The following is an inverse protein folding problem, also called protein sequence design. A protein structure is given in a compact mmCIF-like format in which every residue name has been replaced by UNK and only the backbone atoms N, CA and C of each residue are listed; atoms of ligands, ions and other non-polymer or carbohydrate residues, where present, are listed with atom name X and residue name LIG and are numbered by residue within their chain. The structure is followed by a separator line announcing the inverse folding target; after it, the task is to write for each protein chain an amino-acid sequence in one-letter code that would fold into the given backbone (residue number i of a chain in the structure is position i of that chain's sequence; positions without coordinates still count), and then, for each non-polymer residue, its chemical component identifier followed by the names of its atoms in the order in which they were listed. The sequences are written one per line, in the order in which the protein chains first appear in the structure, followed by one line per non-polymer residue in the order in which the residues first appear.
data_IF_248173595131
#
_entry.id   IF_248173595131
#
_cell.length_a   1.000
_cell.length_b   1.000
_cell.length_c   1.000
_cell.angle_alpha   90.00
_cell.angle_beta   90.00
_cell.angle_gamma   90.00
#
_symmetry.space_group_name_H-M   'P 1'
#
loop_
_entity.id
_entity.type
_entity.pdbx_description
1 polymer ?
#
# COMPACT_ATOMS: atom_id res chain seq x y z
N UNK A 1 -43.83 31.20 77.62
CA UNK A 1 -42.42 30.89 77.62
C UNK A 1 -42.32 30.03 76.61
N UNK A 2 -42.58 30.08 75.21
CA UNK A 2 -43.18 29.14 74.08
C UNK A 2 -43.31 30.20 72.61
N UNK A 3 -42.41 31.08 72.55
CA UNK A 3 -42.59 31.31 71.11
C UNK A 3 -41.32 31.75 70.52
N UNK A 4 -40.18 30.83 70.69
CA UNK A 4 -38.59 31.12 69.78
C UNK A 4 -38.13 30.03 69.29
N UNK A 5 -38.99 28.76 68.92
CA UNK A 5 -38.78 27.88 68.10
C UNK A 5 -39.36 27.60 66.87
N UNK A 6 -39.84 28.39 66.09
CA UNK A 6 -40.31 28.33 64.64
C UNK A 6 -39.75 29.20 63.81
N UNK A 7 -39.08 30.01 63.68
CA UNK A 7 -38.46 30.62 62.49
C UNK A 7 -36.70 29.46 62.42
N UNK A 8 -36.22 28.69 62.89
CA UNK A 8 -35.03 28.30 61.82
C UNK A 8 -34.82 26.97 60.95
N UNK A 9 -36.50 26.10 60.85
CA UNK A 9 -36.06 25.62 60.22
C UNK A 9 -36.63 25.89 58.71
N UNK A 10 -37.12 26.41 57.88
CA UNK A 10 -37.31 26.98 56.92
C UNK A 10 -35.68 27.45 56.06
N UNK A 11 -35.50 28.32 57.11
CA UNK A 11 -33.96 28.65 56.47
C UNK A 11 -33.05 27.95 56.06
N UNK A 12 -32.94 27.08 56.86
CA UNK A 12 -31.99 25.86 57.03
C UNK A 12 -32.10 25.05 55.64
N UNK A 13 -33.55 24.51 55.42
CA UNK A 13 -34.34 23.65 54.51
C UNK A 13 -33.97 24.50 52.95
N UNK A 14 -33.99 25.78 52.78
CA UNK A 14 -34.10 26.50 51.55
C UNK A 14 -32.42 26.65 51.17
N UNK A 15 -31.50 26.55 52.49
CA UNK A 15 -29.68 26.79 52.27
C UNK A 15 -29.44 25.67 51.64
N UNK A 16 -30.01 24.42 52.22
CA UNK A 16 -29.67 23.48 51.55
C UNK A 16 -29.93 23.02 50.56
N UNK A 17 -31.64 22.82 50.10
CA UNK A 17 -31.75 23.28 48.37
C UNK A 17 -31.25 24.48 47.73
N UNK A 18 -30.44 24.78 47.86
CA UNK A 18 -29.64 25.77 47.05
C UNK A 18 -28.29 25.29 47.06
N UNK A 19 -27.67 25.06 47.69
CA UNK A 19 -26.25 23.92 47.83
C UNK A 19 -26.45 22.90 47.13
N UNK A 20 -27.66 21.79 46.75
CA UNK A 20 -27.72 20.74 46.29
C UNK A 20 -27.70 21.38 44.64
N UNK A 21 -28.56 22.34 44.60
CA UNK A 21 -28.80 22.84 42.86
C UNK A 21 -27.60 23.61 42.62
N UNK A 22 -26.66 24.61 43.19
CA UNK A 22 -25.49 25.08 42.89
C UNK A 22 -24.55 23.55 42.55
N UNK A 23 -24.03 22.65 43.65
CA UNK A 23 -23.27 21.22 43.51
C UNK A 23 -23.99 20.65 42.08
N UNK A 24 -25.56 20.23 41.92
CA UNK A 24 -25.57 19.68 40.80
C UNK A 24 -25.16 20.57 39.54
N UNK A 25 -25.68 21.91 39.58
CA UNK A 25 -24.92 22.82 38.11
C UNK A 25 -23.62 22.71 38.19
N UNK A 26 -22.67 22.27 38.84
CA UNK A 26 -21.42 22.64 38.86
C UNK A 26 -20.79 21.33 38.83
N UNK A 27 -21.27 20.62 39.55
CA UNK A 27 -21.04 18.66 38.45
C UNK A 27 -21.61 18.63 36.89
N UNK A 28 -22.69 18.64 36.61
CA UNK A 28 -22.96 19.25 35.38
C UNK A 28 -22.10 19.67 34.18
N UNK A 29 -21.36 21.33 34.84
CA UNK A 29 -20.69 21.85 34.35
C UNK A 29 -19.09 21.09 33.74
N UNK A 30 -18.50 20.13 35.17
CA UNK A 30 -17.69 20.00 34.71
C UNK A 30 -17.50 18.78 34.30
N UNK A 31 -18.88 17.97 34.06
CA UNK A 31 -19.03 16.77 33.32
C UNK A 31 -19.17 17.02 31.57
N UNK A 32 -19.39 18.38 31.31
CA UNK A 32 -19.60 18.81 29.91
C UNK A 32 -18.32 19.26 29.61
N UNK A 33 -17.20 20.04 30.44
CA UNK A 33 -16.02 20.30 30.19
C UNK A 33 -15.05 19.02 30.44
N UNK A 34 -15.28 17.68 31.07
CA UNK A 34 -14.55 16.84 30.73
C UNK A 34 -15.12 15.99 29.20
N UNK A 35 -16.06 15.94 29.11
CA UNK A 35 -17.03 15.43 28.19
C UNK A 35 -16.33 15.96 26.67
N UNK A 36 -16.32 17.26 26.46
CA UNK A 36 -15.68 18.56 25.89
C UNK A 36 -14.00 18.27 25.71
N UNK A 37 -13.16 18.11 26.73
CA UNK A 37 -11.88 17.64 26.18
C UNK A 37 -11.36 16.37 25.89
N UNK A 38 -12.62 15.44 26.70
CA UNK A 38 -12.09 14.02 25.73
C UNK A 38 -12.29 14.29 24.30
N UNK A 39 -13.56 14.36 23.96
CA UNK A 39 -13.74 14.95 22.56
C UNK A 39 -12.86 15.27 21.70
N UNK A 40 -11.90 16.72 22.22
CA UNK A 40 -10.99 17.69 21.79
C UNK A 40 -9.80 16.46 21.83
N UNK A 41 -9.24 15.66 22.29
CA UNK A 41 -8.04 14.97 22.53
C UNK A 41 -7.97 13.96 21.92
N UNK A 42 -9.73 13.09 22.10
CA UNK A 42 -9.36 12.07 20.87
C UNK A 42 -9.82 12.23 19.43
N UNK A 43 -10.05 13.42 19.12
CA UNK A 43 -10.03 14.45 17.46
C UNK A 43 -8.86 14.40 17.43
N UNK A 44 -7.50 15.14 18.24
CA UNK A 44 -6.16 15.25 18.16
C UNK A 44 -5.72 14.02 17.68
N UNK A 45 -6.08 12.89 18.63
CA UNK A 45 -5.02 11.74 18.76
C UNK A 45 -5.45 11.20 17.50
N UNK A 46 -6.61 11.22 17.11
CA UNK A 46 -7.19 10.50 15.81
C UNK A 46 -6.56 10.89 14.41
N UNK A 47 -6.16 12.48 14.50
CA UNK A 47 -5.76 13.06 13.03
C UNK A 47 -4.13 13.05 12.85
N UNK A 48 -3.24 12.75 14.36
CA UNK A 48 -2.18 12.82 14.70
C UNK A 48 -1.45 11.02 13.73
N UNK A 49 -2.73 10.06 14.24
CA UNK A 49 -2.64 8.89 13.65
C UNK A 49 -2.63 8.53 12.73
N UNK A 50 -3.69 9.36 11.72
CA UNK A 50 -3.60 9.52 10.55
C UNK A 50 -2.36 9.74 9.81
N UNK A 51 -2.04 10.83 9.99
CA UNK A 51 -0.55 11.87 10.03
C UNK A 51 0.78 10.28 9.50
N UNK A 52 0.65 9.59 11.17
CA UNK A 52 1.85 8.74 11.03
C UNK A 52 1.11 7.70 10.14
N UNK A 53 0.23 7.20 10.13
CA UNK A 53 -0.08 6.19 8.92
C UNK A 53 0.35 6.87 7.32
N UNK A 54 -0.25 8.12 7.16
CA UNK A 54 0.97 8.46 5.96
C UNK A 54 2.07 9.08 5.77
N UNK A 55 2.40 8.95 6.88
CA UNK A 55 3.82 9.31 6.71
C UNK A 55 4.50 7.32 6.79
N UNK A 56 4.08 6.68 7.18
CA UNK A 56 4.63 4.95 7.50
C UNK A 56 4.35 4.46 5.60
N UNK A 57 3.21 5.11 5.00
CA UNK A 57 2.53 4.70 3.52
C UNK A 57 3.68 5.79 2.25
N UNK A 58 4.18 6.81 2.73
CA UNK A 58 4.97 7.24 2.03
C UNK A 58 6.53 6.53 2.04
N UNK A 59 7.24 5.99 3.49
CA UNK A 59 8.39 5.35 3.77
C UNK A 59 7.87 4.38 2.76
N UNK A 60 6.68 3.26 2.64
CA UNK A 60 6.31 1.93 2.21
C UNK A 60 6.98 2.43 0.60
N UNK A 61 6.01 3.18 0.10
CA UNK A 61 6.13 4.31 -0.99
C UNK A 61 7.19 4.39 -1.69
N UNK A 62 8.07 4.85 -1.32
CA UNK A 62 9.59 5.37 -1.09
C UNK A 62 11.02 3.99 -1.41
N UNK A 63 10.19 2.96 -0.03
CA UNK A 63 11.35 1.70 -0.67
C UNK A 63 10.55 0.96 -1.49
N UNK A 64 9.81 0.49 -1.67
CA UNK A 64 9.30 -0.32 -3.09
C UNK A 64 9.36 0.38 -3.99
N UNK A 65 10.28 1.50 -4.42
CA UNK A 65 9.97 2.38 -6.11
C UNK A 65 11.24 2.50 -6.58
N UNK A 66 12.41 2.52 -4.99
CA UNK A 66 13.66 2.84 -5.12
C UNK A 66 14.40 1.11 -5.96
N UNK A 67 13.39 0.01 -5.65
CA UNK A 67 13.98 -1.20 -6.11
C UNK A 67 13.50 -1.08 -7.89
N UNK A 68 13.08 -0.52 -8.35
CA UNK A 68 13.15 -0.71 -9.76
C UNK A 68 13.88 0.47 -10.67
N UNK A 69 14.81 0.98 -9.92
CA UNK A 69 15.94 2.02 -10.45
C UNK A 69 17.10 1.04 -10.35
N UNK A 70 17.25 -0.07 -9.20
CA UNK A 70 18.56 -0.68 -9.29
C UNK A 70 18.52 -2.03 -9.74
N UNK A 71 17.22 -2.25 -10.67
CA UNK A 71 17.30 -3.61 -11.79
C UNK A 71 18.24 -3.08 -12.56
N UNK A 72 18.04 -1.92 -13.77
CA UNK A 72 19.31 -1.21 -14.67
C UNK A 72 20.82 -1.57 -14.08
N UNK A 73 20.74 -0.91 -13.10
CA UNK A 73 21.90 -0.80 -12.36
C UNK A 73 22.60 -1.70 -11.97
N UNK A 74 21.94 -2.84 -10.80
CA UNK A 74 22.57 -4.44 -11.03
C UNK A 74 23.25 -5.07 -12.36
N UNK A 75 22.30 -4.75 -13.04
CA UNK A 75 22.56 -5.66 -14.00
C UNK A 75 24.39 -5.52 -14.60
N UNK A 76 24.29 -3.87 -14.81
CA UNK A 76 25.69 -3.31 -15.36
C UNK A 76 26.60 -3.45 -14.18
N UNK A 77 26.34 -2.88 -12.83
CA UNK A 77 27.15 -3.17 -12.18
C UNK A 77 27.43 -4.83 -11.51
N UNK A 78 26.80 -5.47 -11.41
CA UNK A 78 27.01 -6.92 -11.30
C UNK A 78 27.72 -8.32 -12.68
N UNK A 79 27.66 -7.25 -13.79
CA UNK A 79 27.65 -8.01 -15.05
C UNK A 79 26.19 -9.10 -14.91
N UNK A 80 25.47 -8.72 -14.58
CA UNK A 80 23.83 -9.89 -14.99
C UNK A 80 23.39 -10.09 -16.40
N UNK A 81 23.02 -11.27 -16.79
CA UNK A 81 21.98 -11.00 -17.84
C UNK A 81 20.76 -10.61 -17.84
N UNK A 82 20.19 -9.93 -18.26
CA UNK A 82 18.81 -9.70 -18.69
C UNK A 82 17.80 -10.69 -17.93
N UNK A 83 17.66 -11.91 -17.32
CA UNK A 83 17.06 -12.76 -16.80
C UNK A 83 17.34 -12.69 -15.58
N UNK A 84 18.27 -12.62 -15.11
CA UNK A 84 19.06 -12.50 -13.62
C UNK A 84 19.02 -11.56 -12.69
N UNK A 85 19.09 -10.02 -13.91
CA UNK A 85 18.41 -9.00 -13.22
C UNK A 85 17.06 -8.70 -12.96
N UNK A 86 16.21 -9.46 -13.23
CA UNK A 86 14.53 -10.30 -12.62
C UNK A 86 14.91 -10.61 -11.30
N UNK A 87 15.44 -11.27 -11.07
CA UNK A 87 15.33 -11.75 -9.47
C UNK A 87 15.85 -11.03 -8.45
N UNK A 88 15.46 -9.50 -9.04
CA UNK A 88 16.07 -8.49 -7.86
C UNK A 88 14.14 -8.32 -7.46
N UNK A 89 13.26 -8.28 -8.66
CA UNK A 89 11.64 -8.59 -8.18
C UNK A 89 11.34 -9.21 -7.99
N UNK A 90 11.84 -10.42 -7.93
CA UNK A 90 11.36 -12.05 -7.35
C UNK A 90 11.97 -12.03 -5.88
N UNK A 91 12.86 -11.79 -5.74
CA UNK A 91 13.12 -11.78 -4.20
C UNK A 91 12.76 -10.66 -3.22
N UNK A 92 12.18 -9.42 -3.77
CA UNK A 92 11.42 -8.72 -3.04
C UNK A 92 10.16 -9.07 -2.76
N UNK A 93 9.36 -9.18 -4.43
CA UNK A 93 7.87 -9.81 -3.80
C UNK A 93 7.64 -11.55 -3.57
N UNK A 94 8.26 -12.35 -3.67
CA UNK A 94 8.43 -13.61 -3.14
C UNK A 94 8.38 -13.11 -1.45
N UNK A 95 9.04 -12.73 -0.94
CA UNK A 95 8.97 -12.67 0.36
C UNK A 95 7.24 -11.78 1.15
N UNK A 96 6.65 -11.56 0.45
CA UNK A 96 5.02 -10.84 0.47
C UNK A 96 4.88 -12.90 0.96
N UNK A 97 4.70 -13.45 -0.04
CA UNK A 97 4.10 -14.48 -0.46
C UNK A 97 4.33 -15.56 0.90
N UNK A 98 5.70 -15.54 1.34
CA UNK A 98 6.52 -15.95 2.00
C UNK A 98 6.37 -15.78 3.46
N UNK A 99 6.09 -14.48 3.68
CA UNK A 99 5.95 -14.09 5.22
C UNK A 99 4.61 -13.52 4.97
N UNK A 100 3.25 -13.80 4.42
CA UNK A 100 2.44 -13.53 4.69
C UNK A 100 1.56 -13.73 6.34
N UNK A 101 1.53 -15.48 6.23
CA UNK A 101 1.45 -16.30 7.52
C UNK A 101 2.06 -16.09 8.49
N UNK A 102 3.47 -15.89 8.34
CA UNK A 102 4.41 -15.50 9.69
C UNK A 102 4.24 -14.15 10.32
N UNK A 103 3.80 -13.20 9.53
CA UNK A 103 3.03 -11.75 9.79
C UNK A 103 1.91 -11.81 10.74
N UNK A 104 1.12 -12.47 9.95
CA UNK A 104 0.27 -12.36 10.93
C UNK A 104 0.23 -13.15 12.16
N UNK A 105 0.98 -13.93 12.02
CA UNK A 105 0.83 -15.00 13.43
C UNK A 105 2.13 -13.85 14.55
N UNK A 106 3.09 -13.53 14.29
CA UNK A 106 3.50 -12.01 14.67
C UNK A 106 2.56 -11.22 15.29
N UNK A 107 1.62 -10.81 14.64
CA UNK A 107 0.93 -9.50 14.58
C UNK A 107 -0.20 -9.91 16.09
N UNK A 108 -0.61 -11.45 15.80
CA UNK A 108 -1.20 -11.75 16.75
C UNK A 108 -0.83 -12.15 17.92
N UNK A 109 0.62 -12.05 18.13
CA UNK A 109 1.29 -12.47 19.56
C UNK A 109 1.85 -11.27 19.92
N UNK A 110 2.28 -10.37 19.35
CA UNK A 110 2.60 -8.79 19.24
C UNK A 110 2.04 -7.71 19.45
N UNK A 111 1.11 -7.87 18.76
CA UNK A 111 0.04 -6.45 18.66
C UNK A 111 0.20 -6.01 17.71
N UNK A 112 0.16 -4.90 16.60
CA UNK A 112 -0.07 -3.78 15.54
C UNK A 112 1.09 -3.09 15.78
N UNK A 113 1.34 -2.17 16.77
CA UNK A 113 1.90 -1.16 17.26
C UNK A 113 3.57 -1.83 17.05
N UNK A 114 3.51 -3.16 17.98
CA UNK A 114 5.12 -4.04 18.27
C UNK A 114 5.56 -4.41 16.80
N UNK A 115 4.38 -4.70 16.33
CA UNK A 115 4.67 -5.67 14.60
C UNK A 115 5.35 -4.42 13.37
N UNK A 116 4.69 -3.44 13.78
CA UNK A 116 5.16 -1.94 12.90
C UNK A 116 6.49 -1.74 13.22
N UNK A 117 6.61 -1.69 14.63
CA UNK A 117 8.54 -1.44 14.86
C UNK A 117 9.23 -2.33 13.97
N UNK A 118 8.81 -3.78 14.41
CA UNK A 118 9.87 -4.63 13.84
C UNK A 118 9.87 -5.01 12.46
N UNK A 119 8.71 -4.63 11.75
CA UNK A 119 8.82 -4.55 10.44
C UNK A 119 9.86 -3.73 9.78
N UNK A 120 9.89 -1.92 10.43
CA UNK A 120 10.68 -1.42 10.32
C UNK A 120 12.24 -1.58 10.77
N UNK A 121 12.32 -2.75 11.57
CA UNK A 121 13.72 -2.94 11.78
C UNK A 121 13.88 -3.97 11.21
N UNK A 122 13.23 -4.58 10.53
CA UNK A 122 13.35 -5.62 9.43
C UNK A 122 13.74 -5.21 8.10
N UNK A 123 13.55 -4.24 7.73
CA UNK A 123 13.45 -3.68 6.50
C UNK A 123 14.90 -2.99 6.53
N UNK A 124 15.25 -2.09 8.13
CA UNK A 124 16.40 -1.56 7.88
C UNK A 124 17.67 -2.20 7.77
N UNK A 125 17.49 -3.50 8.70
CA UNK A 125 18.50 -4.67 8.36
C UNK A 125 18.97 -4.66 7.04
N UNK A 126 17.81 -5.27 5.97
CA UNK A 126 17.67 -5.53 4.84
C UNK A 126 18.36 -4.30 4.12
N UNK A 127 18.42 -3.45 4.48
CA UNK A 127 18.93 -1.93 4.06
C UNK A 127 20.63 -1.98 3.62
N UNK A 128 20.93 -2.02 5.59
CA UNK A 128 22.27 -2.73 5.70
C UNK A 128 22.70 -3.71 5.21
N UNK A 129 22.42 -5.05 4.65
CA UNK A 129 23.05 -5.92 4.21
C UNK A 129 23.09 -5.25 2.72
N UNK A 130 22.72 -4.32 2.07
CA UNK A 130 23.46 -3.56 0.91
C UNK A 130 24.72 -3.21 1.23
N UNK A 131 25.24 -2.91 2.51
CA UNK A 131 26.39 -2.12 2.27
C UNK A 131 27.58 -3.09 2.10
N UNK A 132 27.80 -4.82 2.72
CA UNK A 132 28.60 -5.63 2.60
C UNK A 132 28.56 -6.45 1.35
N UNK A 133 27.25 -6.04 0.80
CA UNK A 133 26.92 -6.69 -0.82
C UNK A 133 27.86 -6.30 -1.64
N UNK A 134 27.45 -4.66 -1.54
CA UNK A 134 28.06 -3.95 -2.32
C UNK A 134 29.61 -3.65 -2.19
N UNK A 135 30.19 -4.19 -1.02
CA UNK A 135 31.52 -4.01 -0.75
C UNK A 135 32.16 -5.49 -1.15
N UNK A 136 31.47 -6.44 -1.38
CA UNK A 136 32.05 -7.92 -1.80
C UNK A 136 31.68 -8.35 -3.36
N UNK A 137 30.65 -7.15 -4.23
CA UNK A 137 30.21 -6.82 -5.13
C UNK A 137 29.47 -8.06 -5.39
N UNK A 138 28.99 -8.59 -4.48
CA UNK A 138 28.03 -9.84 -4.50
C UNK A 138 26.51 -10.32 -4.26
N UNK A 139 25.83 -10.18 -5.77
CA UNK A 139 24.57 -10.43 -6.17
C UNK A 139 23.72 -11.22 -5.50
N UNK A 140 24.14 -12.22 -4.71
CA UNK A 140 23.13 -13.02 -4.09
C UNK A 140 23.14 -12.37 -2.66
N UNK A 141 24.02 -11.64 -1.82
CA UNK A 141 24.01 -10.88 -0.70
C UNK A 141 22.87 -9.74 -1.10
N UNK A 142 22.82 -8.83 -2.13
CA UNK A 142 21.78 -8.06 -2.47
C UNK A 142 20.41 -8.45 -2.75
N UNK A 143 20.21 -10.26 -2.75
CA UNK A 143 18.74 -10.46 -3.14
C UNK A 143 18.60 -11.10 -1.68
N UNK A 144 19.53 -11.67 -1.01
CA UNK A 144 18.92 -11.56 0.54
C UNK A 144 18.49 -9.69 1.39
N UNK A 145 19.37 -9.06 0.74
CA UNK A 145 18.83 -7.98 1.50
C UNK A 145 17.34 -7.56 0.82
N UNK A 146 16.61 -7.82 -0.29
CA UNK A 146 16.13 -7.10 -1.08
C UNK A 146 15.08 -8.20 -0.12
N UNK A 147 15.14 -9.38 -0.12
CA UNK A 147 13.86 -10.55 0.68
C UNK A 147 14.17 -9.66 1.79
N UNK A 148 14.77 -8.98 3.05
CA UNK A 148 14.63 -8.63 4.01
C UNK A 148 13.55 -7.72 4.33
N UNK A 149 14.31 -7.00 3.21
CA UNK A 149 13.29 -5.38 3.21
C UNK A 149 11.97 -6.08 2.86
N UNK A 150 11.81 -6.84 1.88
CA UNK A 150 10.53 -7.67 1.44
C UNK A 150 9.55 -7.82 2.13
N UNK A 151 10.38 -8.79 3.28
CA UNK A 151 9.64 -9.35 4.43
C UNK A 151 9.43 -8.45 5.46
N UNK A 152 10.15 -6.91 5.93
CA UNK A 152 9.84 -6.04 7.03
C UNK A 152 8.60 -5.39 6.33
N UNK A 153 8.54 -4.70 4.68
CA UNK A 153 7.35 -4.80 4.32
C UNK A 153 6.14 -5.13 4.33
N UNK A 154 6.09 -6.61 4.56
CA UNK A 154 5.32 -7.84 4.22
C UNK A 154 4.22 -7.65 5.92
N UNK A 155 5.24 -7.69 7.14
CA UNK A 155 4.53 -7.68 8.10
C UNK A 155 4.38 -5.99 8.25
N UNK A 156 4.78 -5.00 8.00
CA UNK A 156 4.50 -3.56 7.68
C UNK A 156 3.25 -3.48 7.00
N UNK A 157 2.87 -3.75 6.18
CA UNK A 157 1.57 -3.74 5.41
C UNK A 157 0.18 -4.57 6.03
N UNK A 158 0.87 -6.02 6.23
CA UNK A 158 -0.26 -6.79 7.28
C UNK A 158 -0.26 -6.04 8.59
N UNK A 159 0.05 -5.16 8.96
CA UNK A 159 -0.69 -4.36 9.92
C UNK A 159 -1.04 -3.40 10.21
N UNK A 160 -0.15 -2.28 8.89
CA UNK A 160 -0.41 -0.94 8.88
C UNK A 160 -2.35 -0.91 7.98
N UNK A 161 -2.56 -1.38 6.97
CA UNK A 161 -3.58 -1.66 6.16
C UNK A 161 -4.94 -1.96 7.00
N UNK A 162 -4.86 -3.28 7.90
CA UNK A 162 -5.89 -3.00 8.81
C UNK A 162 -6.25 -2.14 9.87
N UNK A 163 -5.15 -1.52 10.03
CA UNK A 163 -4.96 -0.15 11.21
C UNK A 163 -5.67 0.70 10.26
N UNK A 164 -5.82 1.12 9.22
CA UNK A 164 -6.00 2.18 9.00
C UNK A 164 -7.42 2.13 8.76
N UNK A 165 -8.26 1.21 8.31
CA UNK A 165 -9.00 0.65 7.65
C UNK A 165 -9.94 0.46 9.64
N UNK A 166 -9.85 0.21 10.48
CA UNK A 166 -10.26 0.04 11.96
C UNK A 166 -10.10 1.46 12.45
N UNK A 167 -9.30 2.11 12.64
CA UNK A 167 -8.80 3.70 13.09
C UNK A 167 -9.89 4.64 13.58
N UNK A 168 -11.16 4.64 12.55
CA UNK A 168 -12.71 5.27 12.29
C UNK A 168 -13.40 4.43 11.64
N UNK A 169 -14.26 5.17 11.50
CA UNK A 169 -15.86 4.67 11.14
C UNK A 169 -15.82 3.93 9.55
N UNK A 170 -16.33 2.63 9.55
CA UNK A 170 -16.06 1.53 8.26
C UNK A 170 -15.81 1.75 7.03
N UNK A 171 -17.08 2.87 7.37
CA UNK A 171 -17.99 3.64 5.56
C UNK A 171 -16.98 4.56 5.21
N UNK A 172 -16.00 5.34 5.47
CA UNK A 172 -14.70 6.14 5.57
C UNK A 172 -13.65 5.03 5.07
N UNK A 173 -13.38 3.96 5.21
CA UNK A 173 -11.99 3.16 5.47
C UNK A 173 -11.87 3.72 4.20
N UNK A 174 -12.32 3.38 2.89
CA UNK A 174 -12.08 3.99 1.42
C UNK A 174 -11.24 4.93 1.44
N UNK A 175 -11.83 6.30 1.78
CA UNK A 175 -11.11 7.24 1.97
C UNK A 175 -10.08 7.12 2.83
N UNK A 176 -9.47 6.72 3.68
CA UNK A 176 -8.31 6.85 4.67
C UNK A 176 -7.46 5.97 3.90
N UNK A 177 -7.91 5.15 3.35
CA UNK A 177 -6.70 3.93 2.16
C UNK A 177 -6.68 4.68 1.39
N UNK A 178 -7.53 5.73 0.60
CA UNK A 178 -7.24 6.80 -0.44
C UNK A 178 -6.20 7.63 -0.24
N UNK A 179 -6.12 8.39 0.95
CA UNK A 179 -5.07 9.10 1.36
C UNK A 179 -3.86 8.27 1.43
N UNK A 180 -3.58 7.16 2.19
CA UNK A 180 -2.78 6.60 2.18
C UNK A 180 -1.85 5.92 0.79
N UNK A 181 -2.64 5.62 -0.20
CA UNK A 181 -2.32 5.70 -1.68
C UNK A 181 -2.12 6.79 -1.74
N UNK A 182 -2.27 8.15 -1.79
CA UNK A 182 -1.62 9.32 -2.11
C UNK A 182 0.30 9.45 -2.27
N UNK A 183 0.01 9.14 -0.44
CA UNK A 183 1.24 9.34 0.20
C UNK A 183 2.27 8.23 -0.86
N UNK A 184 2.21 6.99 -0.54
CA UNK A 184 2.62 5.89 -1.09
C UNK A 184 3.26 6.20 -2.85
N UNK A 185 2.14 6.81 -3.78
CA UNK A 185 2.39 7.03 -5.27
C UNK A 185 2.85 7.87 -5.37
N UNK A 186 3.01 9.13 -4.26
CA UNK A 186 3.89 10.69 -4.39
C UNK A 186 5.45 10.23 -3.90
N UNK A 187 5.55 9.67 -3.09
CA UNK A 187 6.58 8.86 -2.55
C UNK A 187 7.49 7.90 -4.04
N UNK A 188 6.47 7.22 -4.51
CA UNK A 188 7.07 6.34 -5.40
C UNK A 188 7.57 7.22 -6.83
N UNK A 189 6.39 8.22 -7.18
CA UNK A 189 7.35 9.51 -7.76
C UNK A 189 8.64 10.37 -7.78
N UNK A 190 8.58 10.29 -6.01
CA UNK A 190 10.21 11.11 -6.00
C UNK A 190 11.27 10.07 -5.82
N UNK A 191 10.90 9.19 -5.24
CA UNK A 191 12.26 7.96 -4.89
C UNK A 191 12.97 7.15 -5.87
N UNK A 192 12.71 7.29 -7.26
CA UNK A 192 13.69 6.85 -8.24
C UNK A 192 14.54 8.50 -8.52
N UNK A 193 13.78 9.48 -8.21
CA UNK A 193 14.54 10.98 -8.44
C UNK A 193 15.65 11.09 -7.92
N UNK A 194 15.30 10.86 -6.25
CA UNK A 194 16.25 11.09 -5.43
C UNK A 194 17.29 10.28 -5.31
N UNK A 195 17.02 8.80 -5.37
CA UNK A 195 18.26 7.78 -5.79
C UNK A 195 19.00 7.99 -7.03
N UNK A 196 18.15 8.16 -8.06
CA UNK A 196 19.11 8.55 -9.30
C UNK A 196 20.10 9.64 -9.34
N UNK A 197 19.62 10.88 -8.58
CA UNK A 197 20.41 11.98 -8.18
C UNK A 197 21.82 11.79 -7.20
N UNK A 198 21.50 10.01 -6.06
CA UNK A 198 22.52 9.82 -5.34
C UNK A 198 23.18 9.04 -6.04
N UNK A 199 23.29 8.18 -6.48
CA UNK A 199 23.85 6.70 -7.17
C UNK A 199 24.49 7.27 -8.69
N UNK A 200 23.60 8.24 -9.84
CA UNK A 200 24.11 7.91 -10.78
C UNK A 200 24.65 9.78 -11.19
N UNK A 201 26.26 9.45 -11.67
CA UNK A 201 26.59 10.80 -12.06
C UNK A 201 26.88 11.03 -13.67
N UNK A 202 26.74 12.38 -13.95
CA UNK A 202 26.23 12.99 -15.57
C UNK A 202 27.12 12.09 -16.54
N UNK A 203 28.29 11.60 -15.96
CA UNK A 203 29.38 10.83 -16.96
C UNK A 203 28.90 9.54 -17.12
N UNK A 204 28.10 8.84 -16.47
CA UNK A 204 27.77 7.48 -16.35
C UNK A 204 27.52 6.97 -17.43
N UNK A 205 26.75 7.88 -18.62
CA UNK A 205 26.15 7.54 -19.84
C UNK A 205 27.18 6.73 -21.07
N UNK A 206 28.65 7.84 -20.66
CA UNK A 206 30.07 7.09 -21.19
C UNK A 206 30.52 6.46 -20.44
N UNK A 207 30.39 6.14 -19.26
CA UNK A 207 31.01 4.28 -18.61
C UNK A 207 30.46 3.38 -19.01
N UNK A 208 28.86 3.36 -18.93
CA UNK A 208 28.17 2.80 -19.55
C UNK A 208 28.59 2.28 -20.62
N UNK A 209 28.66 2.74 -22.00
CA UNK A 209 28.71 2.80 -23.05
C UNK A 209 30.25 2.16 -23.26
N UNK A 210 31.22 2.60 -22.58
CA UNK A 210 32.41 2.26 -22.77
C UNK A 210 32.15 0.67 -21.95
N UNK A 211 31.97 0.52 -20.89
CA UNK A 211 31.77 -1.02 -20.46
C UNK A 211 31.21 -1.96 -21.37
N UNK A 212 29.83 -1.62 -22.08
CA UNK A 212 29.18 -2.51 -22.91
C UNK A 212 29.70 -2.71 -24.30
N UNK A 213 30.81 -1.63 -24.73
CA UNK A 213 31.45 -1.74 -25.73
C UNK A 213 32.98 -3.17 -25.39
N UNK A 214 32.94 -3.29 -24.58
CA UNK A 214 33.79 -4.63 -23.98
C UNK A 214 35.28 -4.13 -24.47
N UNK A 215 35.62 -2.79 -24.62
CA UNK A 215 36.85 -2.73 -24.79
C UNK A 215 37.83 -2.13 -24.06
N UNK A 216 37.67 -2.21 -22.76
CA UNK A 216 37.92 -1.81 -21.66
C UNK A 216 38.99 -2.83 -20.95
N UNK A 217 40.20 -3.22 -20.48
CA UNK A 217 40.83 -4.44 -19.88
C UNK A 217 40.53 -4.63 -18.59
N UNK A 218 40.28 -6.02 -18.84
CA UNK A 218 39.54 -6.40 -17.11
C UNK A 218 39.99 -5.45 -15.95
N UNK A 219 41.01 -5.48 -15.29
CA UNK A 219 41.63 -4.57 -14.28
C UNK A 219 40.78 -3.41 -14.05
N UNK A 220 40.69 -2.43 -15.36
CA UNK A 220 40.39 -1.14 -15.77
C UNK A 220 38.50 -1.13 -15.52
N UNK A 221 37.94 -2.15 -16.27
CA UNK A 221 36.42 -2.63 -16.13
C UNK A 221 36.19 -2.97 -14.53
N UNK A 222 37.27 -3.96 -13.93
CA UNK A 222 36.52 -4.43 -12.50
C UNK A 222 36.77 -2.77 -11.94
N UNK A 223 37.42 -2.32 -11.65
CA UNK A 223 38.11 -1.10 -10.82
C UNK A 223 36.77 -0.37 -10.56
N UNK A 224 35.96 0.11 -12.34
CA UNK A 224 35.18 1.20 -12.87
C UNK A 224 33.52 0.08 -11.97
N UNK A 225 33.62 -0.77 -12.88
CA UNK A 225 32.33 -1.58 -11.62
C UNK A 225 32.43 -1.68 -9.84
N UNK A 226 33.21 -1.81 -9.48
CA UNK A 226 33.71 -1.80 -8.18
C UNK A 226 33.32 -0.39 -7.82
N UNK A 227 33.92 0.26 -8.20
CA UNK A 227 33.54 1.80 -7.88
C UNK A 227 31.72 1.96 -8.05
N UNK A 228 31.23 1.65 -8.72
CA UNK A 228 30.05 1.83 -9.37
C UNK A 228 28.65 1.15 -8.39
N UNK A 229 29.39 0.20 -8.10
CA UNK A 229 28.24 -0.85 -6.91
C UNK A 229 28.28 -0.17 -5.46
N UNK A 230 29.60 0.47 -5.52
CA UNK A 230 30.07 1.01 -3.75
C UNK A 230 28.83 2.12 -3.65
N UNK A 231 28.86 2.89 -4.93
CA UNK A 231 27.84 4.40 -4.57
C UNK A 231 26.57 3.62 -4.00
N UNK A 232 25.76 2.62 -3.84
CA UNK A 232 24.65 2.30 -3.46
C UNK A 232 24.94 2.13 -1.75
N UNK A 233 25.96 2.25 -1.08
CA UNK A 233 26.11 1.79 0.28
C UNK A 233 25.51 3.34 0.84
N UNK A 234 26.16 4.69 0.80
CA UNK A 234 25.61 5.70 1.42
C UNK A 234 24.43 5.75 1.43
N UNK A 235 23.33 6.06 0.29
CA UNK A 235 22.32 6.06 0.15
C UNK A 235 21.15 4.85 1.55
N UNK A 236 22.22 3.53 0.97
CA UNK A 236 21.02 2.74 1.75
C UNK A 236 21.71 2.44 2.90
N UNK A 237 22.79 3.12 3.88
CA UNK A 237 23.16 3.14 5.29
C UNK A 237 21.91 4.14 5.36
N UNK A 238 22.06 5.46 4.85
CA UNK A 238 21.19 6.44 5.49
C UNK A 238 19.78 5.64 5.15
N UNK A 239 19.22 5.15 4.33
CA UNK A 239 17.60 4.97 4.52
C UNK A 239 17.48 3.67 5.60
N UNK A 240 18.55 2.85 5.37
CA UNK A 240 18.51 2.11 7.11
C UNK A 240 18.69 2.68 8.34
N UNK A 241 18.97 3.40 8.77
CA UNK A 241 19.22 4.58 9.66
C UNK A 241 17.77 5.27 9.96
N UNK A 242 17.22 5.69 8.86
CA UNK A 242 15.78 6.62 8.86
C UNK A 242 14.98 5.19 8.87
N UNK A 243 14.85 4.07 8.78
CA UNK A 243 13.70 3.10 8.51
C UNK A 243 14.24 2.32 9.87
N UNK A 244 14.91 1.77 10.78
CA UNK A 244 15.47 2.53 12.01
C UNK A 244 14.90 3.48 12.66
N UNK A 245 14.82 4.51 12.99
CA UNK A 245 14.59 5.80 13.70
C UNK A 245 13.12 5.72 13.20
N UNK A 246 12.41 5.40 12.38
CA UNK A 246 11.04 5.08 11.85
C UNK A 246 10.60 4.16 13.08
N UNK A 247 10.80 3.12 12.83
CA UNK A 247 10.43 1.84 13.95
C UNK A 247 10.57 2.42 15.42
N UNK A 248 11.89 2.80 16.12
CA UNK A 248 11.96 3.19 17.39
C UNK A 248 10.83 4.32 17.38
N UNK A 249 10.55 5.96 16.32
CA UNK A 249 9.26 6.56 16.56
C UNK A 249 7.99 5.90 16.31
N UNK A 250 7.76 4.96 15.97
CA UNK A 250 6.41 4.22 16.03
C UNK A 250 6.33 3.47 17.97
N UNK A 251 7.25 2.95 18.33
CA UNK A 251 7.17 2.51 18.78
C UNK A 251 6.91 3.39 20.39
N UNK A 252 7.28 4.59 20.65
CA UNK A 252 7.19 5.81 21.26
C UNK A 252 5.57 6.67 20.93
N UNK A 253 5.44 6.52 19.53
CA UNK A 253 3.98 7.35 19.12
C UNK A 253 2.89 7.33 19.78
N UNK A 254 1.89 8.49 19.72
CA UNK A 254 0.39 8.46 20.13
C UNK A 254 -0.42 7.14 19.64
N UNK A 255 0.35 6.66 18.38
CA UNK A 255 -0.80 5.66 17.99
C UNK A 255 -1.31 4.96 18.98
N UNK A 256 -2.68 4.40 19.34
CA UNK A 256 -2.80 3.82 20.02
C UNK A 256 -3.14 1.92 19.81
N UNK A 257 -2.83 1.25 20.74
CA UNK A 257 -2.95 -0.01 20.99
C UNK A 257 -4.25 -0.43 20.11
N UNK A 258 -4.22 -0.82 18.98
CA UNK A 258 -5.66 -1.27 18.41
C UNK A 258 -6.20 -2.48 18.97
N UNK A 259 -7.11 -3.11 19.35
CA UNK A 259 -7.26 -4.45 19.96
C UNK A 259 -8.46 -4.89 18.48
N UNK A 260 -8.24 -4.93 17.67
CA UNK A 260 -9.42 -5.41 16.80
C UNK A 260 -9.89 -6.77 16.77
N UNK A 261 -9.63 -7.36 17.86
CA UNK A 261 -10.30 -8.32 17.87
C UNK A 261 -11.85 -8.30 18.82
N UNK A 262 -11.54 -6.87 19.70
CA UNK A 262 -13.04 -7.00 20.43
C UNK A 262 -13.40 -5.34 19.56
N UNK A 263 -13.11 -4.95 18.66
CA UNK A 263 -13.64 -3.86 17.60
C UNK A 263 -14.40 -4.51 16.39
N UNK A 264 -14.08 -5.82 16.01
CA UNK A 264 -14.55 -6.47 15.22
C UNK A 264 -16.04 -7.75 15.59
N UNK A 265 -15.34 -7.66 17.42
CA UNK A 265 -16.18 -8.63 18.10
C UNK A 265 -17.77 -8.17 18.13
N UNK A 266 -17.96 -6.74 18.26
CA UNK A 266 -19.34 -6.23 18.07
C UNK A 266 -20.28 -6.45 16.89
N UNK A 267 -19.51 -6.15 15.81
CA UNK A 267 -19.78 -6.37 14.59
C UNK A 267 -20.49 -8.02 14.67
N UNK A 268 -19.84 -9.03 14.98
CA UNK A 268 -19.82 -10.72 14.78
C UNK A 268 -21.19 -11.01 15.65
N UNK A 269 -21.65 -9.97 16.68
CA UNK A 269 -22.55 -10.06 17.35
C UNK A 269 -23.96 -9.87 16.87
N UNK A 270 -24.22 -9.03 15.79
CA UNK A 270 -25.11 -8.93 14.97
C UNK A 270 -25.06 -9.58 13.96
N UNK A 271 -24.20 -10.33 13.54
CA UNK A 271 -23.95 -10.91 11.31
C UNK A 271 -23.67 -12.65 11.97
N UNK A 272 -23.89 -13.25 13.42
CA UNK A 272 -23.96 -14.37 13.48
C UNK A 272 -22.76 -15.18 13.29
N UNK A 273 -21.35 -14.44 13.28
CA UNK A 273 -20.13 -15.27 12.46
C UNK A 273 -19.21 -15.36 13.91
N UNK A 274 -19.68 -15.41 15.03
CA UNK A 274 -18.79 -15.64 16.14
C UNK A 274 -18.49 -17.54 16.72
N UNK A 275 -18.92 -18.20 15.75
CA UNK A 275 -18.84 -19.23 16.14
C UNK A 275 -18.05 -20.05 15.14
N UNK A 276 -17.01 -19.34 14.36
CA UNK A 276 -16.24 -20.49 13.59
C UNK A 276 -14.56 -20.31 13.94
N UNK A 277 -14.02 -21.41 13.70
CA UNK A 277 -13.23 -21.97 13.89
C UNK A 277 -12.02 -21.94 13.17
N UNK A 278 -12.14 -21.79 12.16
CA UNK A 278 -11.08 -21.24 10.74
C UNK A 278 -11.09 -20.20 10.15
N UNK A 279 -10.26 -19.51 10.00
CA UNK A 279 -10.07 -18.47 9.14
C UNK A 279 -10.55 -19.06 7.67
N UNK A 280 -10.58 -20.02 7.05
CA UNK A 280 -10.99 -20.74 5.98
C UNK A 280 -12.80 -20.40 5.81
N UNK A 281 -13.33 -20.67 7.59
CA UNK A 281 -15.03 -20.61 7.09
C UNK A 281 -15.27 -19.00 6.75
N UNK A 282 -14.41 -18.18 6.17
CA UNK A 282 -14.71 -16.97 5.63
C UNK A 282 -14.63 -16.87 4.43
N UNK A 283 -15.94 -17.32 3.37
CA UNK A 283 -15.47 -17.03 1.93
C UNK A 283 -15.10 -16.16 1.28
N UNK A 284 -15.70 -14.85 1.44
CA UNK A 284 -15.75 -13.68 1.29
C UNK A 284 -13.97 -13.13 1.34
N UNK A 285 -13.23 -13.44 2.27
CA UNK A 285 -11.81 -13.12 2.56
C UNK A 285 -10.92 -13.84 1.76
N UNK A 286 -11.20 -14.97 1.66
CA UNK A 286 -10.03 -15.78 0.61
C UNK A 286 -10.71 -15.17 -1.19
N UNK A 287 -11.67 -15.08 -1.14
CA UNK A 287 -12.63 -14.45 -2.64
C UNK A 287 -11.84 -13.00 -2.63
N UNK A 288 -11.65 -12.46 -1.83
CA UNK A 288 -10.85 -10.97 -1.05
C UNK A 288 -9.27 -10.86 -1.57
N UNK A 289 -8.98 -11.85 -1.36
CA UNK A 289 -7.27 -12.21 -1.05
C UNK A 289 -7.09 -12.22 -2.66
N UNK A 290 -8.14 -13.35 -3.63
CA UNK A 290 -7.81 -13.80 -5.15
C UNK A 290 -8.12 -12.11 -6.02
N UNK A 291 -8.95 -11.20 -5.31
CA UNK A 291 -8.92 -10.32 -6.03
C UNK A 291 -7.97 -8.93 -5.54
N UNK A 292 -7.35 -9.00 -4.31
CA UNK A 292 -6.34 -8.60 -4.51
C UNK A 292 -5.16 -8.93 -5.58
N UNK A 293 -5.05 -10.25 -6.00
CA UNK A 293 -3.91 -10.70 -6.74
C UNK A 293 -4.11 -10.23 -7.89
N UNK A 294 -5.64 -10.05 -8.33
CA UNK A 294 -6.16 -9.56 -9.74
C UNK A 294 -5.79 -8.03 -10.35
N UNK A 295 -6.30 -7.77 -9.05
CA UNK A 295 -6.30 -6.28 -9.14
C UNK A 295 -5.01 -5.86 -9.15
N UNK A 296 -3.68 -6.15 -7.97
CA UNK A 296 -2.61 -6.05 -8.24
C UNK A 296 -1.60 -5.96 -9.29
N UNK A 297 -1.80 -7.33 -10.00
CA UNK A 297 -1.61 -7.61 -11.12
C UNK A 297 -2.16 -6.45 -12.64
N UNK A 298 -2.85 -5.99 -12.19
CA UNK A 298 -3.82 -5.74 -13.53
C UNK A 298 -2.95 -3.70 -13.47
N UNK A 299 -2.71 -2.94 -12.41
CA UNK A 299 -2.21 -2.24 -11.83
C UNK A 299 -0.70 -2.41 -12.56
N UNK A 300 -0.20 -3.53 -11.90
CA UNK A 300 1.52 -3.28 -12.49
C UNK A 300 1.67 -3.39 -14.39
N UNK A 301 0.77 -4.23 -14.66
CA UNK A 301 0.69 -4.78 -16.02
C UNK A 301 0.61 -3.17 -16.56
N UNK A 302 -0.16 -1.99 -16.54
CA UNK A 302 -0.88 -1.10 -16.64
C UNK A 302 0.51 0.12 -17.29
N UNK A 303 1.25 -0.53 -16.21
CA UNK A 303 2.42 0.56 -15.62
C UNK A 303 3.77 0.27 -16.58
N UNK A 304 3.91 -0.76 -16.02
CA UNK A 304 5.53 -1.66 -16.67
C UNK A 304 5.31 -2.05 -17.42
N UNK A 305 4.37 -2.11 -18.62
CA UNK A 305 4.39 -2.87 -19.72
C UNK A 305 4.39 -1.81 -20.44
N UNK A 306 3.69 -0.74 -20.42
CA UNK A 306 3.17 0.39 -21.19
C UNK A 306 4.30 1.02 -22.51
N UNK A 307 5.83 1.13 -21.64
CA UNK A 307 6.41 1.04 -22.43
C UNK A 307 7.45 0.79 -23.78
N UNK A 308 7.22 -0.24 -23.49
CA UNK A 308 7.39 -1.73 -24.20
C UNK A 308 6.49 -1.89 -25.07
N UNK A 309 4.74 -1.54 -24.96
CA UNK A 309 4.24 -1.22 -26.08
C UNK A 309 3.83 0.07 -26.80
N UNK A 310 4.72 1.03 -26.40
CA UNK A 310 4.61 2.28 -27.07
C UNK A 310 5.87 1.99 -27.88
N UNK A 311 6.75 1.29 -27.40
CA UNK A 311 7.66 1.19 -28.75
C UNK A 311 7.86 -0.05 -29.78
N UNK A 312 6.69 -0.50 -29.20
CA UNK A 312 5.96 -1.28 -30.52
C UNK A 312 5.59 -0.91 -31.07
N UNK A 313 4.90 0.42 -31.17
CA UNK A 313 3.95 1.30 -32.28
C UNK A 313 5.22 2.03 -32.63
N UNK A 314 6.12 1.89 -32.37
CA UNK A 314 6.93 3.31 -33.05
C UNK A 314 7.84 4.04 -32.83
N UNK A 315 7.17 4.17 -31.44
CA UNK A 315 7.38 5.97 -30.31
C UNK A 315 9.13 5.47 -29.92
N UNK A 316 9.56 6.58 -30.17
CA UNK A 316 10.92 6.63 -29.39
C UNK A 316 11.05 6.57 -28.05
N UNK A 317 12.05 5.90 -27.24
CA UNK A 317 12.18 5.98 -26.37
C UNK A 317 11.90 6.77 -25.02
N UNK A 318 12.40 8.07 -25.25
CA UNK A 318 12.23 9.18 -24.92
C UNK A 318 11.04 9.91 -24.44
N UNK A 319 9.82 9.43 -25.50
CA UNK A 319 8.73 9.33 -25.39
C UNK A 319 7.98 8.51 -24.61
N UNK A 320 7.78 6.98 -25.05
CA UNK A 320 7.51 6.32 -24.72
C UNK A 320 7.82 6.20 -22.93
N UNK A 321 8.74 6.56 -22.25
CA UNK A 321 8.89 7.12 -20.38
C UNK A 321 7.86 7.88 -20.19
N UNK A 322 7.21 8.44 -20.93
CA UNK A 322 6.13 9.66 -20.27
C UNK A 322 5.06 8.88 -20.00
N UNK A 323 4.24 8.17 -20.44
CA UNK A 323 3.36 7.14 -20.52
C UNK A 323 3.48 6.25 -19.30
N UNK A 324 4.15 5.83 -18.17
CA UNK A 324 3.52 5.35 -17.06
C UNK A 324 3.65 6.66 -15.93
N UNK A 325 3.59 8.01 -16.19
CA UNK A 325 3.56 8.89 -15.13
C UNK A 325 1.92 9.25 -15.52
N UNK A 326 1.65 9.30 -17.04
CA UNK A 326 0.07 9.30 -17.65
C UNK A 326 -0.94 8.54 -16.49
N UNK A 327 -0.24 7.26 -16.23
CA UNK A 327 -1.40 6.00 -15.83
C UNK A 327 -1.25 6.56 -14.23
N UNK A 328 -0.06 6.98 -13.68
CA UNK A 328 0.08 7.47 -12.49
C UNK A 328 -0.78 8.97 -12.03
N UNK A 329 -0.54 9.32 -12.65
CA UNK A 329 -1.40 10.62 -12.99
C UNK A 329 -3.28 10.49 -12.62
N UNK A 330 -3.30 9.19 -14.08
CA UNK A 330 -5.12 9.41 -13.97
C UNK A 330 -5.11 8.33 -12.46
N UNK A 331 -4.35 7.55 -11.80
CA UNK A 331 -4.47 6.49 -10.27
C UNK A 331 -4.78 8.11 -9.12
N UNK A 332 -3.71 8.68 -9.05
CA UNK A 332 -3.76 10.17 -8.25
C UNK A 332 -5.09 10.75 -8.39
N UNK A 333 -5.78 11.59 -9.56
CA UNK A 333 -6.75 11.96 -9.77
C UNK A 333 -8.21 10.35 -9.44
N UNK A 334 -7.84 9.71 -9.40
CA UNK A 334 -8.71 8.70 -8.41
C UNK A 334 -8.90 8.30 -7.54
N UNK A 335 -7.77 8.46 -6.95
CA UNK A 335 -7.39 8.93 -5.48
C UNK A 335 -8.00 10.23 -4.58
N UNK A 336 -8.05 11.33 -5.46
CA UNK A 336 -8.41 12.32 -5.19
C UNK A 336 -9.94 12.72 -5.06
N UNK A 337 -10.39 12.31 -6.01
CA UNK A 337 -11.97 11.77 -6.24
C UNK A 337 -12.58 10.91 -5.47
N UNK A 338 -12.34 9.69 -5.16
CA UNK A 338 -12.62 9.07 -4.13
C UNK A 338 -12.45 9.58 -2.56
N UNK A 339 -11.17 10.41 -2.35
CA UNK A 339 -11.64 10.80 -1.02
C UNK A 339 -12.65 11.68 -1.01
N UNK A 340 -13.36 12.67 -2.07
CA UNK A 340 -14.27 13.41 -2.38
C UNK A 340 -15.27 12.98 -2.46
N UNK A 341 -15.44 11.81 -2.72
CA UNK A 341 -16.61 10.98 -3.26
C UNK A 341 -17.70 9.98 -2.33
N UNK A 342 -16.49 9.68 -1.75
CA UNK A 342 -16.63 8.44 -0.50
C UNK A 342 -16.50 9.07 0.91
N UNK A 343 -17.43 8.78 1.80
CA UNK A 343 -18.94 7.98 1.65
C UNK A 343 -19.89 9.23 1.27
N UNK A 344 -19.55 10.14 1.08
CA UNK A 344 -20.50 11.46 1.47
C UNK A 344 -21.71 11.32 -0.11
N UNK A 345 -20.61 11.04 -0.92
CA UNK A 345 -21.98 10.34 -2.21
C UNK A 345 -22.05 9.05 -3.32
N UNK A 346 -21.16 8.62 -2.77
CA UNK A 346 -21.10 7.09 -3.21
C UNK A 346 -21.04 6.24 -1.96
N UNK A 347 -21.38 5.13 -2.10
CA UNK A 347 -20.26 4.24 -0.74
C UNK A 347 -19.42 3.43 -1.29
N UNK A 348 -18.17 2.72 -0.54
CA UNK A 348 -17.19 2.17 -1.01
C UNK A 348 -17.58 0.77 -2.20
N UNK A 349 -18.92 0.40 -1.61
CA UNK A 349 -19.01 -0.94 -2.69
C UNK A 349 -19.48 -0.51 -3.98
N UNK A 350 -20.39 0.65 -3.91
CA UNK A 350 -20.62 1.41 -5.37
C UNK A 350 -19.02 2.03 -6.30
N UNK A 351 -18.73 2.41 -5.63
CA UNK A 351 -17.28 2.87 -5.77
C UNK A 351 -16.93 1.76 -6.39
N UNK A 352 -16.26 0.97 -5.51
CA UNK A 352 -15.88 -0.68 -6.24
C UNK A 352 -16.40 -1.15 -7.64
N UNK A 353 -17.51 -1.43 -7.45
CA UNK A 353 -18.48 -1.93 -8.61
C UNK A 353 -17.94 -0.72 -10.12
N UNK A 354 -18.56 0.78 -9.80
CA UNK A 354 -17.71 1.86 -10.72
C UNK A 354 -16.55 1.26 -11.34
N UNK A 355 -15.82 1.31 -10.78
CA UNK A 355 -14.26 1.40 -11.25
C UNK A 355 -13.68 0.02 -11.69
N UNK A 356 -14.42 -1.28 -10.89
CA UNK A 356 -13.83 -2.63 -11.66
C UNK A 356 -14.92 -2.79 -13.08
N UNK A 357 -16.64 -1.97 -13.21
CA UNK A 357 -17.08 -2.22 -14.51
C UNK A 357 -15.90 -1.30 -15.62
N UNK A 358 -15.98 -0.06 -14.90
CA UNK A 358 -15.10 0.99 -16.03
C UNK A 358 -13.86 0.30 -16.34
N UNK A 359 -13.08 -0.32 -15.18
CA UNK A 359 -11.61 -1.16 -15.49
C UNK A 359 -12.32 -2.10 -16.80
N UNK A 360 -13.35 -3.02 -16.58
CA UNK A 360 -13.23 -3.90 -17.62
C UNK A 360 -13.90 -3.59 -19.22
N UNK A 361 -14.56 -1.99 -19.19
CA UNK A 361 -14.72 -1.43 -19.98
C UNK A 361 -13.33 -0.58 -21.40
N UNK A 362 -12.28 -0.03 -20.19
CA UNK A 362 -11.17 0.51 -20.59
C UNK A 362 -10.38 -0.85 -20.77
N UNK A 363 -10.33 -2.21 -20.35
CA UNK A 363 -9.88 -2.90 -20.87
C UNK A 363 -10.12 -3.69 -22.02
N UNK A 364 -11.10 -3.33 -22.46
CA UNK A 364 -11.99 -3.96 -23.74
C UNK A 364 -11.33 -2.88 -25.01
N UNK A 365 -11.39 -1.28 -24.31
CA UNK A 365 -10.60 -0.39 -25.25
C UNK A 365 -9.35 0.09 -25.43
N UNK A 366 -8.47 -0.95 -24.28
CA UNK A 366 -6.89 -1.41 -25.32
C UNK A 366 -6.77 -2.39 -25.83
N UNK A 367 -7.53 -3.73 -25.90
CA UNK A 367 -7.72 -4.67 -26.76
C UNK A 367 -7.96 -4.43 -27.86
N UNK A 368 -9.07 -3.39 -27.79
CA UNK A 368 -10.61 -4.04 -29.41
C UNK A 368 -9.84 -2.37 -30.40
N UNK A 369 -9.11 -0.88 -29.78
CA UNK A 369 -9.32 -0.03 -30.37
C UNK A 369 -8.20 0.24 -31.54
N UNK A 370 -8.24 0.19 -32.55
CA UNK A 370 -7.56 0.13 -33.64
C UNK A 370 -7.71 1.65 -34.77
N UNK A 371 -7.31 2.59 -34.21
CA UNK A 371 -7.49 4.49 -34.37
C UNK A 371 -6.87 5.13 -34.04
N UNK A 372 -6.05 5.95 -34.68
CA UNK A 372 -4.59 7.12 -34.14
C UNK A 372 -5.36 8.03 -33.58
N UNK A 373 -4.94 9.06 -31.93
CA UNK A 373 -5.33 9.80 -31.39
C UNK A 373 -4.01 10.58 -31.36
N UNK A 374 -4.31 11.96 -31.32
CA UNK A 374 -3.13 13.01 -30.86
C UNK A 374 -3.98 13.37 -29.08
N UNK A 375 -3.07 13.04 -28.23
CA UNK A 375 -3.19 13.28 -26.79
C UNK A 375 -2.41 13.54 -26.18
N UNK A 376 -2.08 14.71 -25.10
CA UNK A 376 -1.05 15.00 -24.73
C UNK A 376 -0.07 15.27 -25.30
N UNK A 377 -0.10 15.80 -26.99
CA UNK A 377 1.23 16.28 -27.59
C UNK A 377 1.84 14.75 -28.68
N UNK A 378 1.37 13.67 -28.08
CA UNK A 378 1.51 12.31 -28.47
C UNK A 378 0.85 12.09 -30.16
N UNK A 379 0.84 11.52 -30.54
CA UNK A 379 0.02 10.59 -31.84
C UNK A 379 0.71 9.47 -31.61
N UNK A 380 -0.57 8.31 -31.30
CA UNK A 380 -0.44 6.87 -30.71
C UNK A 380 -1.65 6.36 -31.17
N UNK A 381 -1.43 5.33 -31.57
CA UNK A 381 -2.79 4.14 -31.25
C UNK A 381 -3.67 4.48 -29.89
N UNK A 382 -5.33 4.59 -30.08
CA UNK A 382 -6.19 4.91 -28.69
C UNK A 382 -5.53 3.79 -27.98
N UNK A 383 -5.12 2.42 -27.88
CA UNK A 383 -5.18 1.93 -27.00
C UNK A 383 -4.45 1.83 -25.83
N UNK A 384 -2.97 2.62 -26.26
CA UNK A 384 -2.31 3.09 -25.34
C UNK A 384 -2.76 4.35 -24.01
N UNK A 385 -3.89 5.10 -24.86
CA UNK A 385 -4.06 5.96 -23.70
C UNK A 385 -5.39 4.74 -22.79
N UNK A 386 -6.09 4.27 -23.23
CA UNK A 386 -7.23 3.56 -22.86
C UNK A 386 -6.32 2.58 -21.56
N UNK A 387 -4.60 2.58 -22.14
CA UNK A 387 -3.49 1.36 -20.54
C UNK A 387 -3.53 2.63 -19.31
N UNK A 388 -3.33 3.69 -20.26
CA UNK A 388 -3.51 4.95 -18.92
C UNK A 388 -3.98 5.32 -18.49
N UNK A 389 -5.51 5.19 -18.94
CA UNK A 389 -6.86 5.31 -18.34
C UNK A 389 -7.27 4.60 -17.51
N UNK A 390 -6.30 3.14 -17.19
CA UNK A 390 -6.47 2.15 -16.26
C UNK A 390 -6.45 2.56 -14.86
N UNK A 391 -5.17 3.51 -14.65
CA UNK A 391 -4.72 4.20 -13.69
C UNK A 391 -5.88 4.77 -12.66
N UNK A 392 -7.31 5.05 -13.69
CA UNK A 392 -8.36 5.82 -12.75
C UNK A 392 -8.78 4.75 -12.16
N UNK A 393 -9.57 4.14 -12.65
CA UNK A 393 -10.08 3.19 -11.74
C UNK A 393 -9.31 1.84 -10.90
N UNK A 394 -7.94 1.92 -11.06
CA UNK A 394 -6.96 1.09 -10.58
C UNK A 394 -7.09 1.67 -9.07
N UNK A 395 -7.44 2.96 -9.13
CA UNK A 395 -7.08 3.96 -7.26
C UNK A 395 -7.52 3.35 -6.43
N UNK A 396 -9.15 3.37 -6.95
CA UNK A 396 -10.12 2.57 -5.64
C UNK A 396 -10.64 1.36 -5.62
N UNK A 397 -9.95 0.02 -6.17
CA UNK A 397 -9.97 -0.75 -6.48
C UNK A 397 -10.14 -1.54 -5.00
N UNK A 398 -8.35 -1.42 -4.86
CA UNK A 398 -7.67 -1.89 -3.41
C UNK A 398 -8.36 -1.16 -2.26
N UNK A 399 -8.48 0.00 -2.18
CA UNK A 399 -9.18 0.88 -1.31
C UNK A 399 -11.05 0.21 -0.63
N UNK A 400 -11.67 -0.54 -1.74
CA UNK A 400 -12.85 -1.19 -2.11
C UNK A 400 -12.69 -2.51 -1.24
N UNK A 401 -11.97 -3.27 -2.16
CA UNK A 401 -11.66 -4.56 -1.51
C UNK A 401 -11.23 -4.92 -0.09
N UNK A 402 -10.30 -4.23 -0.12
CA UNK A 402 -9.73 -4.38 1.78
C UNK A 402 -10.58 -4.03 3.14
N UNK A 403 -11.48 -3.28 2.92
CA UNK A 403 -12.58 -2.96 3.94
C UNK A 403 -13.44 -4.23 3.56
N UNK A 404 -14.33 -4.14 2.54
CA UNK A 404 -15.73 -5.63 2.56
C UNK A 404 -14.63 -7.05 2.74
N UNK A 405 -13.59 -7.26 2.86
CA UNK A 405 -12.51 -8.35 3.24
C UNK A 405 -12.16 -8.41 4.77
N UNK A 406 -12.14 -7.73 5.18
CA UNK A 406 -11.73 -7.83 6.85
C UNK A 406 -12.49 -7.45 7.58
N UNK A 407 -14.05 -7.31 7.21
CA UNK A 407 -14.89 -6.98 8.10
C UNK A 407 -15.53 -8.06 8.78
N UNK A 408 -16.02 -8.53 9.82
CA UNK A 408 -16.35 -9.15 10.77
C UNK A 408 -15.28 -10.38 10.87
N UNK A 409 -14.07 -10.17 11.02
CA UNK A 409 -13.50 -11.14 10.85
C UNK A 409 -13.07 -11.48 12.61
N UNK A 410 -13.46 -10.64 13.36
CA UNK A 410 -13.03 -10.47 14.70
C UNK A 410 -11.39 -11.00 15.50
N UNK A 411 -11.23 -11.79 16.02
CA UNK A 411 -9.86 -12.86 16.22
C UNK A 411 -9.17 -13.05 14.90
N UNK A 412 -9.78 -13.12 13.88
CA UNK A 412 -9.21 -13.84 12.46
C UNK A 412 -8.55 -12.09 12.05
N UNK A 413 -8.71 -11.05 12.43
CA UNK A 413 -8.09 -9.92 11.98
C UNK A 413 -6.80 -10.26 11.63
N UNK A 414 -6.35 -10.36 12.41
CA UNK A 414 -4.08 -10.19 11.88
C UNK A 414 -4.38 -11.15 10.70
N UNK A 415 -4.90 -12.22 10.98
CA UNK A 415 -4.30 -13.73 9.77
C UNK A 415 -4.86 -13.17 8.75
N UNK A 416 -6.44 -12.65 8.89
CA UNK A 416 -6.85 -12.44 7.47
C UNK A 416 -6.41 -11.00 6.60
N UNK A 417 -5.66 -10.25 7.59
CA UNK A 417 -5.05 -9.41 6.57
C UNK A 417 -4.01 -9.69 6.30
N UNK A 418 -2.81 -11.00 6.52
CA UNK A 418 -1.80 -11.59 5.95
C UNK A 418 -1.99 -12.10 4.94
N UNK A 419 -3.62 -13.11 5.08
CA UNK A 419 -3.94 -13.60 3.79
C UNK A 419 -3.86 -12.72 2.61
N UNK A 420 -4.85 -11.47 2.94
CA UNK A 420 -4.72 -10.31 1.88
C UNK A 420 -3.51 -9.61 1.01
N UNK A 421 -2.67 -9.78 2.27
CA UNK A 421 -1.32 -9.09 1.72
C UNK A 421 -0.76 -10.14 0.76
N UNK A 422 -0.49 -11.87 0.74
CA UNK A 422 -0.37 -12.69 -0.12
C UNK A 422 -0.86 -12.63 -1.24
N UNK A 423 -1.83 -11.86 -1.86
CA UNK A 423 -2.74 -11.32 -2.85
C UNK A 423 -1.86 -10.54 -3.48
N UNK A 424 -0.58 -9.90 -2.97
CA UNK A 424 0.11 -9.04 -3.58
C UNK A 424 1.17 -9.96 -4.67
N UNK A 425 1.29 -11.03 -4.22
CA UNK A 425 1.96 -11.53 -5.41
C UNK A 425 1.42 -11.73 -6.60
N UNK A 426 0.18 -11.21 -6.93
CA UNK A 426 -0.19 -10.61 -8.46
C UNK A 426 0.65 -9.66 -9.19
N UNK A 427 1.36 -8.87 -8.25
CA UNK A 427 2.56 -8.28 -9.01
C UNK A 427 3.39 -8.94 -9.56
N UNK A 428 3.94 -10.23 -9.30
CA UNK A 428 5.01 -10.92 -9.68
C UNK A 428 4.48 -12.08 -11.02
N UNK A 429 3.20 -12.32 -11.10
CA UNK A 429 2.86 -13.41 -11.38
C UNK A 429 2.18 -13.24 -12.67
N UNK A 430 1.27 -12.11 -12.76
CA UNK A 430 0.47 -11.82 -13.93
C UNK A 430 0.87 -10.91 -14.60
N UNK A 431 2.06 -10.62 -14.81
CA UNK A 431 2.82 -9.52 -15.54
C UNK A 431 3.99 -10.82 -16.36
N UNK A 432 3.85 -12.04 -15.74
CA UNK A 432 4.62 -12.81 -16.34
C UNK A 432 3.87 -13.55 -17.30
N UNK A 433 2.20 -13.64 -16.93
CA UNK A 433 1.43 -14.29 -17.77
C UNK A 433 0.85 -13.03 -19.27
N UNK A 434 1.11 -11.79 -18.78
CA UNK A 434 1.35 -10.94 -19.48
C UNK A 434 1.99 -11.13 -20.85
N UNK A 435 3.48 -11.56 -20.08
CA UNK A 435 4.82 -11.83 -20.79
C UNK A 435 4.51 -12.73 -22.22
N UNK A 436 4.14 -13.72 -21.20
CA UNK A 436 4.24 -15.03 -22.16
C UNK A 436 3.26 -15.03 -22.95
N UNK A 437 1.95 -14.42 -23.08
CA UNK A 437 0.55 -13.83 -24.30
C UNK A 437 1.75 -13.02 -25.25
N UNK A 438 2.19 -11.96 -24.82
CA UNK A 438 2.88 -11.33 -25.63
C UNK A 438 3.99 -11.52 -26.90
N UNK A 439 4.58 -12.26 -26.10
CA UNK A 439 6.24 -13.07 -26.62
C UNK A 439 5.74 -13.98 -27.77
N UNK A 440 4.29 -14.93 -27.58
CA UNK A 440 3.97 -15.78 -28.36
C UNK A 440 3.23 -15.69 -29.48
N UNK A 441 2.28 -14.16 -29.24
CA UNK A 441 1.27 -13.48 -29.92
C UNK A 441 1.30 -11.88 -30.83
N UNK A 442 1.38 -11.60 -29.85
CA UNK A 442 2.23 -9.65 -29.56
C UNK A 442 2.02 -8.96 -28.30
N UNK A 443 1.94 -8.26 -28.63
CA UNK A 443 1.93 -7.13 -27.07
C UNK A 443 0.89 -6.71 -26.45
N UNK A 444 -0.10 -6.62 -27.72
CA UNK A 444 -1.57 -5.84 -27.56
C UNK A 444 -2.60 -7.46 -27.54
N UNK A 445 -1.87 -8.13 -27.74
CA UNK A 445 -2.83 -9.66 -27.60
C UNK A 445 -2.43 -10.04 -25.77
N UNK A 446 -1.42 -9.52 -25.87
CA UNK A 446 -1.09 -10.04 -24.08
C UNK A 446 -1.84 -9.13 -22.93
N UNK A 447 -2.57 -8.10 -23.69
CA UNK A 447 -3.84 -7.58 -22.71
C UNK A 447 -4.70 -8.45 -22.82
N UNK A 448 -5.42 -9.36 -23.36
CA UNK A 448 -6.45 -9.94 -23.21
C UNK A 448 -6.45 -10.75 -21.83
N UNK A 449 -5.43 -10.70 -20.84
CA UNK A 449 -4.82 -11.21 -19.37
C UNK A 449 -5.90 -9.90 -18.93
N UNK A 450 -6.09 -8.73 -19.20
CA UNK A 450 -6.98 -7.84 -17.95
C UNK A 450 -8.51 -8.31 -18.16
N UNK A 451 -9.12 -8.63 -19.05
CA UNK A 451 -10.29 -9.16 -19.36
C UNK A 451 -10.60 -9.95 -18.29
N UNK A 452 -10.60 -11.36 -18.20
CA UNK A 452 -10.54 -12.28 -17.23
C UNK A 452 -10.75 -11.32 -15.57
N UNK A 453 -9.58 -10.83 -15.36
CA UNK A 453 -9.16 -10.00 -14.41
C UNK A 453 -9.86 -9.20 -13.70
N UNK A 454 -10.55 -8.23 -14.45
CA UNK A 454 -11.57 -7.45 -14.09
C UNK A 454 -12.91 -7.99 -13.91
N UNK A 455 -13.72 -9.10 -14.76
CA UNK A 455 -14.60 -9.71 -15.04
C UNK A 455 -14.28 -10.65 -12.94
N UNK A 456 -13.28 -11.11 -12.69
CA UNK A 456 -13.39 -11.66 -11.44
C UNK A 456 -13.36 -10.52 -10.28
N UNK A 457 -13.05 -9.10 -10.45
CA UNK A 457 -13.10 -8.05 -9.70
C UNK A 457 -14.59 -7.46 -9.71
N UNK A 458 -15.39 -7.70 -10.76
CA UNK A 458 -16.30 -7.58 -10.39
C UNK A 458 -17.52 -8.25 -9.81
N UNK A 459 -17.36 -9.78 -9.92
CA UNK A 459 -17.93 -11.11 -9.52
C UNK A 459 -17.95 -10.40 -8.12
N UNK A 460 -16.49 -9.92 -7.18
CA UNK A 460 -15.98 -9.89 -6.17
C UNK A 460 -16.84 -8.49 -5.56
N UNK A 461 -16.86 -7.97 -6.02
CA UNK A 461 -17.58 -6.38 -5.91
C UNK A 461 -19.10 -6.67 -5.70
N UNK A 462 -19.68 -7.34 -6.86
CA UNK A 462 -21.09 -7.68 -6.51
C UNK A 462 -21.68 -8.82 -5.89
N UNK A 463 -20.87 -9.90 -5.75
CA UNK A 463 -21.09 -11.24 -5.49
C UNK A 463 -20.48 -11.96 -4.36
N UNK A 464 -18.87 -11.47 -4.66
CA UNK A 464 -18.16 -12.29 -3.92
C UNK A 464 -18.27 -12.24 -2.31
N UNK A 465 -17.97 -10.53 -2.10
CA UNK A 465 -18.07 -10.16 -0.78
C UNK A 465 -19.08 -10.32 0.42
N UNK A 466 -20.00 -11.14 -0.34
CA UNK A 466 -21.51 -11.63 0.15
C UNK A 466 -21.47 -13.17 0.62
N UNK A 467 -20.48 -13.86 0.09
CA UNK A 467 -20.75 -15.09 0.42
C UNK A 467 -19.84 -15.29 1.63
N UNK A 468 -20.94 -15.80 2.72
CA UNK A 468 -20.53 -15.84 3.91
C UNK A 468 -20.51 -17.35 4.44
N UNK A 469 -20.70 -18.17 3.38
CA UNK A 469 -20.21 -19.78 3.54
C UNK A 469 -20.30 -20.49 2.48
N UNK A 470 -19.14 -21.40 2.60
CA UNK A 470 -19.39 -22.42 1.20
C UNK A 470 -20.18 -23.58 1.37
N UNK A 471 -21.27 -23.21 0.43
CA UNK A 471 -21.66 -24.25 -0.20
C UNK A 471 -21.80 -24.73 -1.43
#
# INVERSE_FOLDING_TARGET
MNIAFRFSSKNITSTYLTLQIENKKTLSTNLAIIMENNNTSNKKTYYISIAILAGMFFIFGFVSWVNSILIPYFRISCELTHFESYFVAFAFYIAYFVMAVPSGLLLKKVGFKRGIMYGFMLTALGAFIFVPAALARQFEIFLIGLFSIGTGLAILQTAANPYVTIIGPIDSAARRISIMGICNKFAGIISPLIFAALILKADDSELFALIESGTLDATTQNAMLNELIQRVIVPYAILGVLLLLAGIGIRYSVLPEINTDEQNATDDKESGHSNRKSIFGFPYLILGALAIFFHVGTQVIAIDTIINYANSMGMDLLEAKAFPSYTLACTMIGYILGIIVIPQYISQKNALIVCTVLGLFLSFGVVLADFNVTLFGHQANASIFFLNALGFPNALIYAGIWPLSIHGLGKFTKTGSSLLIMGLCGNAILPLVYGHFAEIYDLRIGYWVLIPCFLYLIFFAVKGHKITSWR
#
